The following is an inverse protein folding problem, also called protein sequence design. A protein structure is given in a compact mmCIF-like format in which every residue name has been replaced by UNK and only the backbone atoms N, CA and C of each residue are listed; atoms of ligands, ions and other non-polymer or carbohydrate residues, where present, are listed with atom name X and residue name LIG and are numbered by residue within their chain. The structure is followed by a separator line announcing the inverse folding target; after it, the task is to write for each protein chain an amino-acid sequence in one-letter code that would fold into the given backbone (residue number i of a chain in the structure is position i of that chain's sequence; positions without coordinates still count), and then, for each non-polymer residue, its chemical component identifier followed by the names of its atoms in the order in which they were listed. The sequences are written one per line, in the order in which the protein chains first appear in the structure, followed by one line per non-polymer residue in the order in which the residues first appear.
data_IF_184286827219
#
_entry.id   IF_184286827219
#
_cell.length_a   1.000
_cell.length_b   1.000
_cell.length_c   1.000
_cell.angle_alpha   90.00
_cell.angle_beta   90.00
_cell.angle_gamma   90.00
#
_symmetry.space_group_name_H-M   'P 1'
#
loop_
_entity.id
_entity.type
_entity.pdbx_description
1 polymer ?
#
# COMPACT_ATOMS: atom_id res chain seq x y z
N UNK A 1 12.30 7.72 -26.46
CA UNK A 1 11.80 7.55 -25.02
C UNK A 1 12.77 7.03 -24.32
N UNK A 2 13.64 7.36 -23.88
CA UNK A 2 15.52 7.16 -22.92
C UNK A 2 15.20 6.87 -21.64
N UNK A 3 14.78 5.20 -21.72
CA UNK A 3 15.12 4.85 -20.15
C UNK A 3 16.90 4.76 -19.63
N UNK A 4 16.40 4.85 -18.26
CA UNK A 4 17.83 5.01 -17.32
C UNK A 4 17.48 3.77 -16.40
N UNK A 5 18.29 3.13 -16.69
CA UNK A 5 18.06 1.98 -15.14
C UNK A 5 19.12 1.64 -14.18
N UNK A 6 18.94 1.91 -13.21
CA UNK A 6 20.34 2.46 -12.10
C UNK A 6 19.96 0.84 -11.09
N UNK A 7 20.67 0.71 -9.98
CA UNK A 7 20.57 -0.47 -8.95
C UNK A 7 19.73 0.10 -8.23
N UNK A 8 18.26 -0.28 -7.34
CA UNK A 8 18.06 0.19 -6.31
C UNK A 8 18.17 0.55 -5.43
N UNK A 9 19.90 0.24 -4.77
CA UNK A 9 20.43 0.37 -3.96
C UNK A 9 20.71 1.85 -4.09
N UNK A 10 20.19 2.62 -4.74
CA UNK A 10 20.75 4.06 -5.32
C UNK A 10 19.27 4.25 -5.13
N UNK A 11 18.17 3.90 -4.43
CA UNK A 11 16.75 4.48 -4.72
C UNK A 11 17.38 6.25 -3.62
N UNK A 12 18.12 5.70 -2.72
CA UNK A 12 17.24 7.27 -1.98
C UNK A 12 18.05 8.44 -2.60
N UNK A 13 18.88 8.29 -3.64
CA UNK A 13 18.99 9.94 -4.04
C UNK A 13 17.71 10.18 -5.00
N UNK A 14 17.01 9.03 -5.24
CA UNK A 14 15.99 9.57 -6.21
C UNK A 14 14.41 9.48 -5.51
N UNK A 15 14.75 9.77 -4.07
CA UNK A 15 13.21 9.83 -3.72
C UNK A 15 12.49 11.12 -3.66
N UNK A 16 13.17 12.00 -3.61
CA UNK A 16 12.76 13.23 -3.36
C UNK A 16 11.88 13.50 -5.20
N UNK A 17 12.72 12.85 -6.38
CA UNK A 17 11.59 13.09 -7.27
C UNK A 17 10.92 11.99 -7.43
N UNK A 18 10.78 10.58 -6.76
CA UNK A 18 9.61 10.18 -6.55
C UNK A 18 8.52 10.39 -5.90
N UNK A 19 8.86 11.26 -4.70
CA UNK A 19 7.61 11.86 -4.21
C UNK A 19 7.11 13.04 -4.98
N UNK A 20 7.89 13.81 -5.82
CA UNK A 20 7.54 15.04 -6.45
C UNK A 20 6.44 14.14 -8.02
N UNK A 21 6.82 12.92 -8.05
CA UNK A 21 6.30 12.42 -9.48
C UNK A 21 4.82 11.31 -9.06
N UNK A 22 5.08 10.99 -7.75
CA UNK A 22 4.05 10.96 -7.12
C UNK A 22 2.79 12.02 -6.75
N UNK A 23 3.22 13.15 -6.19
CA UNK A 23 2.38 14.24 -5.95
C UNK A 23 1.94 14.74 -7.34
N UNK A 24 2.30 14.80 -8.62
CA UNK A 24 1.65 14.74 -9.83
C UNK A 24 0.58 14.13 -10.12
N UNK A 25 0.81 13.05 -9.52
CA UNK A 25 -0.90 12.04 -9.50
C UNK A 25 -1.68 12.09 -8.29
N UNK A 26 -2.05 10.81 -7.97
CA UNK A 26 -2.55 10.63 -6.50
C UNK A 26 -2.28 11.04 -5.52
N UNK A 27 -0.83 11.08 -5.50
CA UNK A 27 -0.41 11.38 -3.98
C UNK A 27 -0.67 10.15 -3.23
N UNK A 28 -0.50 8.96 -3.38
CA UNK A 28 -0.67 7.53 -2.60
C UNK A 28 0.27 7.84 -1.65
N UNK A 29 0.32 7.38 -0.30
CA UNK A 29 1.08 7.27 0.82
C UNK A 29 1.50 5.76 0.09
N UNK A 30 0.95 4.72 -0.13
CA UNK A 30 0.92 3.26 -0.68
C UNK A 30 2.10 3.39 -1.89
N UNK A 31 2.49 4.49 -2.20
CA UNK A 31 3.47 5.15 -3.56
C UNK A 31 4.61 5.67 -2.97
N UNK A 32 4.33 6.03 -1.52
CA UNK A 32 5.48 7.09 -0.84
C UNK A 32 6.73 6.66 -1.03
N UNK A 33 8.11 7.45 -1.20
CA UNK A 33 9.28 6.81 -1.25
C UNK A 33 9.64 6.30 -0.07
N UNK A 34 8.94 6.42 1.25
CA UNK A 34 9.02 6.21 1.83
C UNK A 34 8.66 4.74 2.25
N UNK A 35 7.37 4.16 2.22
CA UNK A 35 6.88 2.95 1.83
C UNK A 35 8.01 2.03 0.86
N UNK A 36 8.15 2.69 -0.40
CA UNK A 36 9.14 1.87 -1.16
C UNK A 36 10.69 1.90 -0.66
N UNK A 37 11.29 2.54 -0.26
CA UNK A 37 12.87 2.25 0.83
C UNK A 37 12.59 1.31 1.94
N UNK A 38 11.16 1.72 2.79
CA UNK A 38 10.97 0.87 3.83
C UNK A 38 10.87 -1.02 3.39
N UNK A 39 9.94 -1.06 2.45
CA UNK A 39 9.96 -2.42 1.22
C UNK A 39 10.99 -3.29 0.82
N UNK A 40 12.04 -1.97 0.26
CA UNK A 40 13.09 -2.50 -0.19
C UNK A 40 14.76 -3.08 0.20
N UNK A 41 14.21 -2.40 1.62
CA UNK A 41 15.13 -2.62 2.73
C UNK A 41 14.90 -3.95 3.37
N UNK A 42 13.46 -4.45 3.53
CA UNK A 42 13.51 -5.82 4.24
C UNK A 42 12.93 -6.57 3.52
N UNK A 43 13.03 -6.67 2.01
CA UNK A 43 12.12 -7.40 0.62
C UNK A 43 13.25 -7.41 -0.65
N UNK A 44 14.11 -6.66 -0.81
CA UNK A 44 14.90 -6.95 -1.97
C UNK A 44 15.64 -8.02 -2.00
N UNK A 45 16.03 -8.51 -2.87
CA UNK A 45 17.34 -9.96 -3.02
C UNK A 45 18.30 -9.94 -4.07
N UNK A 46 18.29 -8.24 -4.03
CA UNK A 46 19.78 -7.44 -4.24
C UNK A 46 19.48 -6.94 -6.36
N UNK A 47 18.68 -7.43 -6.68
CA UNK A 47 18.40 -7.69 -8.19
C UNK A 47 17.30 -6.73 -9.04
N UNK A 48 16.63 -6.31 -7.69
CA UNK A 48 16.01 -4.83 -7.97
C UNK A 48 16.80 -3.42 -8.85
N UNK A 49 16.11 -3.40 -9.81
CA UNK A 49 16.30 -2.23 -10.43
C UNK A 49 15.62 -1.14 -10.84
N UNK A 50 15.97 0.44 -10.45
CA UNK A 50 15.48 1.67 -10.79
C UNK A 50 15.36 2.01 -12.17
N UNK A 51 14.42 2.00 -12.45
CA UNK A 51 13.84 2.38 -13.82
C UNK A 51 13.64 3.88 -13.75
N UNK A 52 13.99 4.56 -14.82
CA UNK A 52 13.65 6.30 -14.91
C UNK A 52 13.54 6.30 -16.34
N UNK A 53 12.20 7.22 -16.82
CA UNK A 53 11.86 7.75 -17.98
C UNK A 53 11.89 8.71 -18.15
N UNK A 54 13.01 9.68 -18.69
CA UNK A 54 12.99 10.83 -19.14
C UNK A 54 14.37 11.62 -17.77
N UNK A 55 14.06 12.71 -17.86
CA UNK A 55 15.35 12.81 -16.47
C UNK A 55 14.95 12.66 -15.41
N UNK A 56 15.94 11.99 -14.47
CA UNK A 56 15.99 11.58 -13.54
C UNK A 56 15.38 12.62 -12.49
N UNK A 57 16.10 14.00 -12.29
CA UNK A 57 15.37 15.02 -11.71
C UNK A 57 14.12 15.28 -12.05
N UNK A 58 13.68 15.71 -13.13
CA UNK A 58 12.15 15.40 -13.43
C UNK A 58 11.70 14.04 -14.15
N UNK A 59 11.32 13.23 -14.04
CA UNK A 59 11.02 11.68 -14.67
C UNK A 59 9.37 11.85 -15.25
N UNK A 60 9.57 11.17 -15.70
CA UNK A 60 8.26 11.01 -16.70
C UNK A 60 7.45 9.59 -15.86
N UNK A 61 8.44 8.83 -16.26
CA UNK A 61 8.06 7.47 -15.17
C UNK A 61 9.28 7.33 -14.14
N UNK A 62 9.00 6.38 -12.97
CA UNK A 62 9.87 5.41 -12.18
C UNK A 62 9.03 4.01 -11.40
N UNK A 63 9.76 3.35 -11.67
CA UNK A 63 9.19 2.20 -11.44
C UNK A 63 10.44 1.53 -10.76
N UNK A 64 10.18 0.16 -9.76
CA UNK A 64 11.69 -0.60 -9.55
C UNK A 64 10.52 -1.77 -10.07
N UNK A 65 11.81 -2.53 -11.04
CA UNK A 65 11.40 -3.88 -11.86
C UNK A 65 12.39 -5.00 -11.01
N UNK A 66 12.37 -6.04 -10.98
CA UNK A 66 12.47 -7.41 -10.60
C UNK A 66 12.42 -8.14 -11.66
N UNK A 67 13.58 -8.93 -12.16
CA UNK A 67 13.18 -9.97 -13.12
C UNK A 67 12.87 -11.57 -12.85
N UNK A 68 11.99 -11.70 -13.21
CA UNK A 68 10.50 -12.84 -13.18
C UNK A 68 11.15 -13.88 -14.17
N UNK A 69 12.76 -14.99 -13.92
CA UNK A 69 12.77 -15.68 -14.79
C UNK A 69 13.64 -15.23 -15.95
N UNK A 70 14.01 -15.42 -16.57
CA UNK A 70 15.33 -14.91 -17.89
C UNK A 70 14.44 -14.26 -18.81
N UNK A 71 13.39 -13.93 -19.44
CA UNK A 71 12.34 -13.32 -20.19
C UNK A 71 11.49 -12.58 -19.44
N UNK A 72 10.98 -12.06 -18.45
CA UNK A 72 9.85 -11.81 -18.05
C UNK A 72 10.68 -10.55 -16.68
N UNK A 73 10.11 -8.94 -16.75
CA UNK A 73 10.24 -8.34 -15.69
C UNK A 73 8.99 -7.90 -15.23
N UNK A 74 8.74 -7.96 -13.74
CA UNK A 74 7.36 -7.36 -13.15
C UNK A 74 8.43 -6.33 -11.96
N UNK A 75 7.37 -5.17 -11.77
CA UNK A 75 7.31 -3.94 -10.92
C UNK A 75 7.61 -5.01 -9.81
N UNK A 76 8.49 -4.27 -8.93
CA UNK A 76 9.20 -4.85 -7.54
C UNK A 76 7.78 -4.76 -6.70
N UNK A 77 7.22 -5.81 -6.23
CA UNK A 77 5.91 -5.54 -4.84
C UNK A 77 6.03 -6.80 -4.36
N UNK A 78 6.89 -6.43 -2.92
CA UNK A 78 6.07 -7.54 -2.13
C UNK A 78 5.00 -7.96 -1.49
N UNK A 79 4.83 -8.49 -1.03
CA UNK A 79 3.62 -9.37 -0.12
C UNK A 79 2.76 -8.49 0.67
N UNK A 80 3.60 -7.37 1.40
CA UNK A 80 3.33 -6.00 1.60
C UNK A 80 2.70 -4.70 1.10
N UNK A 81 2.98 -4.85 0.43
CA UNK A 81 2.86 -3.57 -1.04
C UNK A 81 1.66 -4.07 -1.65
N UNK A 82 0.25 -3.48 -1.34
CA UNK A 82 -0.86 -3.91 -1.58
C UNK A 82 -1.04 -3.05 -3.37
N UNK A 83 0.11 -2.25 -3.45
CA UNK A 83 0.02 -1.93 -5.12
C UNK A 83 1.49 -1.95 -5.77
N UNK A 84 1.77 -2.61 -7.01
CA UNK A 84 3.18 -2.41 -7.44
C UNK A 84 3.59 -0.67 -7.90
N UNK A 85 4.86 -0.76 -7.22
CA UNK A 85 5.77 0.58 -7.34
C UNK A 85 6.18 0.70 -8.81
N UNK A 86 4.84 1.84 -9.48
CA UNK A 86 4.41 2.21 -10.87
C UNK A 86 4.32 3.49 -10.22
N UNK A 87 5.17 4.43 -11.06
CA UNK A 87 4.87 6.05 -10.84
C UNK A 87 4.72 6.25 -12.19
N UNK A 88 3.84 7.67 -13.23
CA UNK A 88 3.94 7.88 -14.05
C UNK A 88 3.12 9.36 -13.70
N UNK A 89 3.30 10.12 -14.95
CA UNK A 89 2.86 11.44 -14.84
C UNK A 89 0.86 11.17 -15.31
N UNK A 90 0.35 11.85 -15.18
CA UNK A 90 -0.74 11.65 -15.99
C UNK A 90 -1.15 12.22 -16.99
N UNK A 91 -1.82 11.07 -18.23
CA UNK A 91 -2.02 11.53 -19.44
C UNK A 91 -1.21 10.73 -20.56
N UNK A 92 -0.16 10.24 -19.78
CA UNK A 92 0.81 9.28 -20.70
C UNK A 92 0.02 7.83 -20.83
N UNK A 93 0.41 7.16 -22.32
CA UNK A 93 -0.19 6.13 -22.01
C UNK A 93 0.63 4.72 -22.19
N UNK A 94 0.23 3.87 -21.30
CA UNK A 94 0.66 2.92 -20.51
C UNK A 94 1.04 2.03 -21.77
N UNK A 95 0.67 1.66 -23.03
CA UNK A 95 0.99 0.62 -23.90
C UNK A 95 2.00 1.40 -24.40
N UNK A 96 2.19 2.32 -24.71
CA UNK A 96 3.50 3.06 -25.43
C UNK A 96 4.44 3.10 -24.39
N UNK A 97 4.30 3.49 -22.86
CA UNK A 97 5.71 3.15 -22.24
C UNK A 97 6.34 1.75 -22.19
N UNK A 98 5.55 1.04 -22.04
CA UNK A 98 5.56 -0.68 -21.48
C UNK A 98 6.60 -1.09 -23.19
N UNK A 99 5.75 -0.86 -23.99
CA UNK A 99 6.59 -0.68 -25.23
C UNK A 99 8.19 -0.36 -25.57
N UNK A 100 8.07 1.04 -24.96
CA UNK A 100 9.51 1.60 -24.94
C UNK A 100 10.50 0.71 -23.86
N UNK A 101 9.92 0.52 -22.41
CA UNK A 101 10.51 -0.40 -21.17
C UNK A 101 11.03 -1.84 -21.83
N UNK A 102 10.20 -2.25 -22.41
CA UNK A 102 10.53 -3.70 -23.10
C UNK A 102 11.64 -3.68 -24.03
N UNK A 103 11.80 -2.77 -24.91
CA UNK A 103 12.99 -2.45 -25.68
C UNK A 103 14.15 -2.61 -25.19
N UNK A 104 14.23 -1.41 -23.71
CA UNK A 104 15.27 -0.83 -22.98
C UNK A 104 15.84 -1.43 -21.73
N UNK A 105 14.90 -2.78 -22.00
CA UNK A 105 15.32 -3.24 -20.62
C UNK A 105 16.55 -3.99 -20.53
N UNK A 106 17.34 -4.31 -19.46
CA UNK A 106 18.79 -5.14 -19.54
C UNK A 106 18.33 -6.23 -19.98
N UNK A 107 19.11 -6.85 -21.05
CA UNK A 107 18.76 -8.62 -21.93
C UNK A 107 17.68 -8.73 -22.80
N UNK A 108 17.25 -9.80 -22.91
CA UNK A 108 16.24 -9.74 -23.58
C UNK A 108 15.02 -10.24 -23.62
N UNK A 109 13.93 -8.56 -22.90
CA UNK A 109 13.02 -9.31 -22.30
C UNK A 109 11.65 -9.44 -23.47
N UNK A 110 11.07 -10.42 -22.98
CA UNK A 110 9.75 -10.26 -23.48
C UNK A 110 8.60 -10.31 -23.41
N UNK A 111 8.46 -10.01 -21.83
CA UNK A 111 7.59 -9.27 -21.13
C UNK A 111 7.48 -8.47 -19.81
N UNK A 112 6.77 -7.41 -19.75
CA UNK A 112 6.91 -6.86 -18.85
C UNK A 112 5.73 -6.51 -18.16
N UNK A 113 5.47 -7.23 -16.72
CA UNK A 113 4.39 -7.00 -15.87
C UNK A 113 4.29 -5.91 -14.72
N UNK A 114 3.13 -4.96 -14.94
CA UNK A 114 2.74 -3.86 -13.65
C UNK A 114 2.20 -4.47 -12.97
N UNK A 115 2.23 -4.87 -11.49
CA UNK A 115 1.47 -5.67 -11.40
C UNK A 115 0.58 -4.76 -10.32
N UNK A 116 -1.05 -4.89 -9.34
CA UNK A 116 -1.55 -4.83 -8.47
C UNK A 116 -1.82 -3.13 -8.89
N UNK A 117 -2.79 -2.76 -9.86
CA UNK A 117 -2.48 -1.25 -9.92
C UNK A 117 -4.04 -0.79 -9.87
N UNK A 118 -3.95 -0.26 -9.01
CA UNK A 118 -5.61 0.35 -8.96
C UNK A 118 -6.14 1.36 -9.80
N UNK A 119 -7.11 0.82 -10.84
CA UNK A 119 -8.08 1.79 -11.90
C UNK A 119 -8.40 3.23 -10.96
N UNK A 120 -8.58 3.72 -9.78
CA UNK A 120 -8.06 5.32 -8.86
C UNK A 120 -7.37 5.52 -9.09
N UNK A 121 -5.78 5.47 -9.02
CA UNK A 121 -4.32 5.80 -9.16
C UNK A 121 -4.45 6.04 -10.50
N UNK A 122 -4.57 4.90 -11.33
CA UNK A 122 -3.89 4.82 -13.05
C UNK A 122 -4.87 4.17 -13.73
N UNK A 123 -5.66 4.91 -14.68
CA UNK A 123 -6.86 4.79 -15.81
C UNK A 123 -6.18 3.09 -15.94
N UNK A 124 -7.15 1.56 -16.48
CA UNK A 124 -6.88 0.71 -16.77
C UNK A 124 -6.78 1.13 -18.07
N UNK A 125 -5.37 0.45 -18.81
CA UNK A 125 -5.22 0.54 -20.67
C UNK A 125 -6.28 -0.29 -20.99
N UNK A 126 -6.79 0.06 -22.03
CA UNK A 126 -7.61 -0.73 -23.11
C UNK A 126 -6.60 -2.31 -23.79
N UNK A 127 -7.13 -2.91 -23.20
CA UNK A 127 -7.02 -4.27 -23.89
C UNK A 127 -6.35 -4.15 -25.01
N UNK A 128 -5.17 -4.50 -25.54
CA UNK A 128 -4.81 -4.78 -26.99
C UNK A 128 -4.06 -6.34 -27.57
N UNK A 129 -3.41 -6.41 -28.82
CA UNK A 129 -2.48 -7.49 -28.94
C UNK A 129 -1.13 -7.59 -28.18
N UNK A 130 -0.94 -6.43 -27.93
CA UNK A 130 0.48 -6.01 -27.10
C UNK A 130 0.54 -5.79 -25.81
N UNK A 131 -0.64 -5.77 -25.12
CA UNK A 131 -0.86 -5.20 -23.72
C UNK A 131 -2.38 -6.32 -23.09
N UNK A 132 -2.15 -6.61 -22.33
CA UNK A 132 -3.33 -7.52 -21.19
C UNK A 132 -3.64 -6.73 -19.93
N UNK A 133 -4.85 -6.51 -19.36
CA UNK A 133 -5.05 -6.77 -18.18
C UNK A 133 -5.93 -7.55 -17.31
N UNK A 134 -5.54 -7.60 -16.42
CA UNK A 134 -6.33 -8.71 -15.89
C UNK A 134 -6.78 -7.98 -14.01
N UNK A 135 -8.22 -9.13 -14.14
CA UNK A 135 -9.03 -8.24 -12.60
C UNK A 135 -7.72 -9.52 -11.30
N UNK A 136 -7.45 -8.73 -10.71
CA UNK A 136 -6.77 -9.39 -9.57
C UNK A 136 -7.67 -9.23 -7.80
N UNK A 137 -8.38 -8.55 -7.62
CA UNK A 137 -9.45 -8.30 -6.47
C UNK A 137 -10.19 -7.37 -6.68
N UNK A 138 -11.37 -7.30 -6.24
CA UNK A 138 -12.65 -6.24 -5.72
C UNK A 138 -12.28 -5.39 -5.06
N UNK A 139 -12.00 -4.75 -4.66
CA UNK A 139 -12.15 -3.89 -3.16
C UNK A 139 -13.56 -2.59 -3.36
N UNK A 140 -13.96 -3.13 -1.63
CA UNK A 140 -14.94 -2.18 -1.95
C UNK A 140 -14.38 -0.58 -1.22
N UNK A 141 -14.82 0.22 -1.86
CA UNK A 141 -14.65 1.40 -1.78
C UNK A 141 -15.62 2.69 -1.17
N UNK A 142 -15.33 3.57 -0.42
CA UNK A 142 -16.56 4.61 0.53
C UNK A 142 -16.19 6.11 -0.15
N UNK A 143 -16.90 6.71 -1.06
CA UNK A 143 -16.67 7.93 -1.72
C UNK A 143 -16.76 8.27 -0.22
N UNK A 144 -15.83 9.56 0.46
CA UNK A 144 -15.52 10.43 1.53
C UNK A 144 -16.33 11.66 0.80
N UNK A 145 -17.64 12.44 1.41
CA UNK A 145 -17.40 13.81 1.06
C UNK A 145 -18.37 13.93 2.11
N UNK A 146 -18.41 15.32 2.82
CA UNK A 146 -19.00 16.17 3.64
C UNK A 146 -18.06 16.14 5.29
N UNK A 147 -19.48 16.02 5.96
CA UNK A 147 -19.21 15.62 6.98
C UNK A 147 -19.60 14.23 7.88
N UNK A 148 -19.15 13.59 8.90
CA UNK A 148 -19.49 12.57 9.33
C UNK A 148 -20.80 12.59 9.37
N UNK A 149 -21.59 13.48 10.09
CA UNK A 149 -22.96 12.96 9.99
C UNK A 149 -24.26 13.33 8.94
N UNK A 150 -23.61 13.78 7.93
CA UNK A 150 -23.97 13.69 6.19
C UNK A 150 -23.87 12.59 5.63
N UNK A 151 -22.17 12.32 6.18
CA UNK A 151 -21.57 10.86 5.87
C UNK A 151 -22.96 9.80 6.03
N UNK A 152 -23.43 9.35 7.65
CA UNK A 152 -24.05 8.69 8.41
C UNK A 152 -24.95 8.75 7.66
N UNK A 153 -26.54 9.66 7.62
CA UNK A 153 -27.08 9.81 7.22
C UNK A 153 -28.03 9.14 6.36
N UNK A 154 -26.84 9.27 5.55
CA UNK A 154 -27.35 8.77 3.99
C UNK A 154 -26.83 6.77 3.59
N UNK A 155 -26.40 6.39 4.83
CA UNK A 155 -26.16 4.73 4.90
C UNK A 155 -27.31 4.15 4.92
N UNK A 156 -27.61 2.79 4.88
CA UNK A 156 -28.83 2.02 4.70
C UNK A 156 -29.56 1.99 6.21
N UNK A 157 -31.08 1.98 6.07
CA UNK A 157 -31.76 2.26 7.43
C UNK A 157 -31.23 0.84 8.53
N UNK A 158 -31.00 -0.25 7.82
CA UNK A 158 -30.62 -1.46 8.45
C UNK A 158 -29.18 -1.23 9.70
N UNK A 159 -28.34 -0.58 8.75
CA UNK A 159 -26.75 -0.68 9.41
C UNK A 159 -27.30 0.77 10.39
N UNK A 160 -27.83 1.49 10.18
CA UNK A 160 -28.23 2.44 11.64
C UNK A 160 -29.20 1.71 12.65
N UNK A 161 -30.03 1.23 12.17
CA UNK A 161 -30.71 0.48 13.32
C UNK A 161 -29.99 -0.40 13.75
N UNK A 162 -29.41 -1.64 13.48
CA UNK A 162 -28.14 -2.14 13.81
C UNK A 162 -27.29 -2.01 14.69
N UNK A 163 -26.27 -0.92 14.25
CA UNK A 163 -25.35 0.18 15.09
C UNK A 163 -26.06 -0.04 16.60
N UNK A 164 -27.52 0.79 16.30
CA UNK A 164 -28.33 1.44 17.73
C UNK A 164 -28.51 0.30 18.54
N UNK A 165 -28.87 -0.64 18.32
CA UNK A 165 -28.95 -2.05 18.54
C UNK A 165 -28.22 -2.97 19.37
N UNK A 166 -27.05 -2.47 19.04
CA UNK A 166 -25.75 -2.99 19.33
C UNK A 166 -25.19 -2.12 20.50
N UNK A 167 -25.00 -0.74 20.46
CA UNK A 167 -24.89 0.11 21.29
C UNK A 167 -25.74 0.10 22.79
N UNK A 168 -26.81 -0.12 22.40
CA UNK A 168 -27.87 -0.09 23.48
C UNK A 168 -27.89 -1.92 24.32
N UNK A 169 -27.18 -2.68 23.66
CA UNK A 169 -27.10 -3.78 23.92
C UNK A 169 -25.78 -4.11 24.62
N UNK A 170 -24.63 -3.06 24.41
CA UNK A 170 -23.35 -3.02 25.33
C UNK A 170 -23.57 -2.14 26.62
N UNK A 171 -24.57 -1.15 26.72
CA UNK A 171 -24.76 -0.18 28.14
C UNK A 171 -25.39 -1.59 28.54
N UNK A 172 -26.61 -2.05 28.14
CA UNK A 172 -27.46 -2.58 28.91
C UNK A 172 -26.86 -3.72 29.81
N UNK A 173 -25.67 -4.72 29.16
CA UNK A 173 -24.93 -5.42 30.06
C UNK A 173 -23.77 -4.68 30.78
N UNK A 174 -24.24 -3.56 30.87
CA UNK A 174 -23.07 -2.91 31.40
C UNK A 174 -21.65 -3.11 31.08
N UNK A 175 -21.20 -3.10 29.87
CA UNK A 175 -20.25 -3.29 29.43
C UNK A 175 -19.90 -2.09 28.61
N UNK A 176 -18.69 -1.19 29.48
CA UNK A 176 -18.24 0.34 28.70
C UNK A 176 -17.26 0.10 27.65
N UNK A 177 -18.00 0.79 26.39
CA UNK A 177 -16.88 0.21 25.15
C UNK A 177 -16.18 2.13 25.28
N UNK A 178 -14.53 1.85 24.89
CA UNK A 178 -13.64 3.33 24.44
C UNK A 178 -13.10 2.49 23.04
N UNK A 179 -12.83 3.67 21.94
CA UNK A 179 -13.37 4.00 20.95
C UNK A 179 -11.71 4.73 20.91
N UNK A 180 -10.61 4.26 20.29
CA UNK A 180 -9.30 5.02 21.24
C UNK A 180 -8.32 5.54 19.80
N UNK A 181 -7.93 6.39 19.30
CA UNK A 181 -7.06 6.45 17.75
C UNK A 181 -5.70 6.97 18.48
N UNK A 182 -4.80 6.34 18.16
CA UNK A 182 -3.05 5.85 18.55
C UNK A 182 -3.05 6.77 16.91
N UNK A 183 -2.04 8.03 17.64
CA UNK A 183 -1.58 8.78 16.04
C UNK A 183 -0.06 8.98 16.75
N UNK A 184 0.27 8.67 17.64
CA UNK A 184 1.99 9.24 18.50
C UNK A 184 2.79 8.24 18.12
N UNK A 185 4.03 8.80 17.22
CA UNK A 185 5.15 7.81 17.43
C UNK A 185 5.20 6.68 18.31
N UNK A 186 5.62 7.31 19.71
CA UNK A 186 5.80 6.29 20.54
C UNK A 186 5.35 4.74 21.16
N UNK A 187 3.62 5.45 20.51
CA UNK A 187 2.35 4.42 20.95
C UNK A 187 2.37 3.39 19.62
N UNK A 188 2.92 3.60 18.68
CA UNK A 188 2.49 2.60 17.04
C UNK A 188 3.43 1.28 17.67
N UNK A 189 4.71 1.29 17.89
CA UNK A 189 5.55 -0.15 18.34
C UNK A 189 4.44 -0.94 19.03
N UNK A 190 3.89 -0.40 20.16
CA UNK A 190 3.13 -1.18 21.41
C UNK A 190 1.84 -1.13 20.89
N UNK A 191 1.31 -0.54 19.97
CA UNK A 191 -0.07 -0.95 19.15
C UNK A 191 0.06 -2.09 18.08
N UNK A 192 1.39 -2.17 17.71
CA UNK A 192 1.38 -3.34 16.62
C UNK A 192 1.82 -4.63 17.22
N UNK A 193 2.76 -4.44 18.43
CA UNK A 193 2.92 -5.53 19.05
C UNK A 193 1.72 -6.42 19.88
N UNK A 194 0.59 -5.37 19.86
CA UNK A 194 -0.88 -5.94 20.47
C UNK A 194 -1.40 -6.40 19.58
N UNK A 195 -1.96 -5.82 18.29
CA UNK A 195 -1.86 -6.24 16.68
C UNK A 195 -1.72 -7.84 16.95
N UNK A 196 -0.60 -8.17 16.70
CA UNK A 196 0.36 -9.16 16.52
C UNK A 196 0.26 -10.29 17.36
N UNK A 197 0.23 -10.01 18.71
CA UNK A 197 -0.96 -10.75 19.59
C UNK A 197 -2.14 -11.55 19.32
N UNK A 198 -2.94 -10.37 19.11
CA UNK A 198 -4.45 -10.94 19.00
C UNK A 198 -4.50 -11.68 17.56
N UNK A 199 -4.02 -11.35 16.54
CA UNK A 199 -3.96 -12.29 15.57
C UNK A 199 -3.47 -13.77 16.13
N UNK A 200 -2.22 -13.57 16.46
CA UNK A 200 -1.54 -15.03 17.14
C UNK A 200 -2.49 -15.88 18.36
N UNK A 201 -3.40 -15.19 18.83
CA UNK A 201 -4.42 -15.79 19.95
C UNK A 201 -6.26 -15.88 18.61
N UNK A 202 -6.12 -14.93 18.03
CA UNK A 202 -7.27 -15.53 16.80
C UNK A 202 -7.68 -16.97 16.21
N UNK A 203 -8.31 -17.12 15.96
CA UNK A 203 -9.01 -18.21 15.07
C UNK A 203 -8.20 -18.53 14.17
N UNK A 204 -7.41 -17.69 13.18
CA UNK A 204 -6.08 -17.53 11.97
C UNK A 204 -5.16 -17.75 12.62
N UNK A 205 -4.64 -18.44 13.88
CA UNK A 205 -3.18 -18.85 14.35
C UNK A 205 -3.17 -20.41 13.50
N UNK A 206 -3.94 -21.15 13.76
CA UNK A 206 -4.51 -22.74 13.04
C UNK A 206 -4.02 -22.28 11.26
N UNK A 207 -3.84 -21.45 10.16
CA UNK A 207 -3.42 -21.14 9.12
C UNK A 207 -2.23 -20.76 9.05
N UNK A 208 -1.86 -20.21 9.86
CA UNK A 208 0.14 -19.68 10.05
C UNK A 208 0.85 -18.76 9.25
N UNK A 209 -0.59 -17.86 9.25
CA UNK A 209 -0.54 -16.56 8.42
C UNK A 209 -0.29 -15.25 9.60
N UNK A 210 0.29 -16.20 10.98
CA UNK A 210 0.28 -14.77 11.67
C UNK A 210 1.58 -13.92 11.32
N UNK A 211 1.42 -12.57 12.15
CA UNK A 211 2.52 -11.85 11.57
C UNK A 211 3.53 -11.98 12.77
N UNK A 212 4.75 -13.23 12.59
CA UNK A 212 5.42 -12.56 14.06
C UNK A 212 6.03 -11.49 13.76
N UNK A 213 6.20 -11.05 14.94
CA UNK A 213 6.67 -9.74 14.97
C UNK A 213 8.64 -9.48 15.11
N UNK A 214 9.13 -10.70 15.42
CA UNK A 214 10.66 -10.98 15.31
C UNK A 214 10.88 -11.41 13.83
N UNK A 215 9.62 -11.28 12.86
CA UNK A 215 9.87 -11.34 11.55
C UNK A 215 10.72 -10.01 10.92
N UNK A 216 10.81 -10.46 9.74
CA UNK A 216 11.20 -8.82 8.68
C UNK A 216 10.12 -7.95 8.15
N UNK A 217 8.93 -8.81 8.03
CA UNK A 217 7.80 -8.26 8.05
C UNK A 217 7.06 -7.78 9.43
N UNK A 218 7.10 -8.33 10.60
CA UNK A 218 6.93 -7.70 11.46
C UNK A 218 7.65 -6.38 12.18
N UNK A 219 9.13 -6.18 11.86
CA UNK A 219 9.54 -4.76 12.03
C UNK A 219 9.46 -4.03 10.93
N UNK A 220 9.31 -4.26 9.43
CA UNK A 220 8.40 -3.56 8.10
C UNK A 220 7.31 -3.01 8.63
N UNK A 221 6.47 -3.35 9.31
CA UNK A 221 5.36 -2.67 9.70
C UNK A 221 5.56 -1.90 10.76
N UNK A 222 6.05 -2.06 11.96
CA UNK A 222 6.10 -1.35 12.66
C UNK A 222 7.08 0.27 12.71
N UNK A 223 8.13 -0.27 11.71
CA UNK A 223 9.02 1.12 11.07
C UNK A 223 8.35 2.01 9.80
N UNK A 224 7.25 1.14 9.39
CA UNK A 224 6.41 1.87 8.26
C UNK A 224 5.37 2.75 8.93
N UNK A 225 4.20 2.52 9.86
CA UNK A 225 3.72 3.08 10.26
C UNK A 225 4.09 4.17 11.63
N UNK A 226 5.25 3.92 12.63
CA UNK A 226 6.21 5.22 12.87
C UNK A 226 6.41 5.80 12.05
N UNK A 227 6.94 5.24 10.94
CA UNK A 227 7.68 6.67 10.27
C UNK A 227 6.28 7.21 9.43
N UNK A 228 5.04 6.84 8.89
CA UNK A 228 4.16 7.62 8.74
C UNK A 228 3.76 8.54 9.57
N UNK A 229 3.00 8.15 10.82
CA UNK A 229 3.16 9.21 12.16
C UNK A 229 3.44 10.57 12.00
N UNK A 230 5.00 10.52 11.83
CA UNK A 230 5.68 11.74 11.78
C UNK A 230 5.38 12.97 10.30
N UNK A 231 4.28 12.02 9.57
CA UNK A 231 3.70 13.24 8.34
C UNK A 231 2.04 13.15 8.87
N UNK A 232 1.74 12.47 9.94
CA UNK A 232 -0.12 12.40 9.84
C UNK A 232 -0.87 11.50 9.07
N UNK A 233 -0.06 10.80 8.72
CA UNK A 233 -0.14 9.90 7.76
C UNK A 233 -0.71 8.37 8.41
N UNK A 234 -0.93 8.18 9.35
CA UNK A 234 -1.08 7.05 10.31
C UNK A 234 -2.05 7.54 11.36
N UNK A 235 -3.43 6.38 11.91
CA UNK A 235 -3.98 6.31 12.66
C UNK A 235 -3.89 4.58 12.64
N UNK A 236 -4.24 4.45 14.54
CA UNK A 236 -4.64 3.32 14.85
C UNK A 236 -5.54 3.52 15.36
N UNK A 237 -6.58 2.21 15.27
CA UNK A 237 -8.14 2.59 15.99
C UNK A 237 -8.40 1.83 17.06
N UNK A 238 -8.48 1.62 18.32
CA UNK A 238 -8.28 0.58 19.42
C UNK A 238 -9.72 0.35 19.77
N UNK A 239 -10.25 -0.85 19.85
CA UNK A 239 -11.39 -0.54 20.59
C UNK A 239 -11.40 -1.44 22.04
N UNK A 240 -11.87 -0.89 23.32
CA UNK A 240 -11.82 -1.67 24.83
C UNK A 240 -13.01 -2.02 24.99
N UNK A 241 -13.22 -2.77 25.72
CA UNK A 241 -14.26 -3.23 26.72
C UNK A 241 -14.03 -3.33 27.87
N UNK A 242 -14.56 -2.01 29.05
CA UNK A 242 -13.87 -2.26 30.76
C UNK A 242 -12.61 -2.11 30.68
N UNK A 243 -11.52 -1.73 29.71
CA UNK A 243 -10.33 -1.67 29.44
C UNK A 243 -9.72 -2.50 28.93
N UNK A 244 -10.40 -4.06 28.29
CA UNK A 244 -9.52 -5.11 27.73
C UNK A 244 -9.52 -4.16 25.65
N UNK A 245 -8.98 -4.95 25.23
CA UNK A 245 -8.65 -4.70 23.91
C UNK A 245 -9.04 -5.38 23.29
N UNK A 246 -10.60 -5.41 22.44
CA UNK A 246 -11.21 -6.58 21.86
C UNK A 246 -11.04 -6.51 20.21
N UNK A 247 -10.87 -5.17 19.62
CA UNK A 247 -10.55 -4.97 18.53
C UNK A 247 -9.40 -3.96 17.91
N UNK A 248 -8.66 -4.27 17.02
CA UNK A 248 -7.81 -2.18 16.46
C UNK A 248 -7.68 -3.52 14.91
N UNK A 249 -7.17 -1.92 14.57
CA UNK A 249 -7.35 -1.87 12.67
C UNK A 249 -6.27 -0.59 12.60
#
# INVERSE_FOLDING_TARGET
MKWTFLPASEFDRHAVAWDELNRCGYHSPLLSSQFLRLSLRAFQSGKEVLAVLGNPDRPEVMTVLVQRGKLAWDTFQPAQAPIGFWLMRPGLDMETLLGGLIHALPGFALSVGVTQQDPLLIPRPVHSNRLLTFDYIDMAHVDLSGDYQSFWQVRGKNLRQNMRTVRNRLEKNGLHYEFNCITKPDEVSAAVQHFGRMECAGWKAKQGTAVQFDSEQGRFYVDLLENLTKTGSTCIYCLTFNGVLVAMD
#
